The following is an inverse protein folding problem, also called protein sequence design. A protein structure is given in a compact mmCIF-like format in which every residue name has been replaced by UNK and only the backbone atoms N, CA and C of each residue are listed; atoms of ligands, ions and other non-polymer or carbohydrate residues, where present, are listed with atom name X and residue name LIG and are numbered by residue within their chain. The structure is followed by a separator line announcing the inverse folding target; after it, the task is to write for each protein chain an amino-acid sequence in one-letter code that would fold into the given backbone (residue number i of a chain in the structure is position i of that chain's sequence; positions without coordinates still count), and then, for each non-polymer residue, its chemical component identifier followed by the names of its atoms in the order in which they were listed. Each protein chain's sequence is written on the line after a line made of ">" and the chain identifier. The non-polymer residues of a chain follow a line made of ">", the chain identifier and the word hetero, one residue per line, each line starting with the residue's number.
data_IF_011603272211
#
_entry.id   IF_011603272211
#
_cell.length_a   1.000
_cell.length_b   1.000
_cell.length_c   1.000
_cell.angle_alpha   90.00
_cell.angle_beta   90.00
_cell.angle_gamma   90.00
#
_symmetry.space_group_name_H-M   'P 1'
#
loop_
_entity.id
_entity.type
_entity.pdbx_description
1 polymer ?
#
# COMPACT_ATOMS: atom_id res chain seq x y z
N UNK A 1 -16.11 -16.75 -17.23
CA UNK A 1 -17.05 -16.26 -16.03
C UNK A 1 -18.62 -15.83 -16.67
N UNK A 2 -19.05 -15.99 -16.78
CA UNK A 2 -20.33 -15.90 -17.37
C UNK A 2 -21.33 -14.63 -16.44
N UNK A 3 -20.74 -14.37 -15.78
CA UNK A 3 -21.33 -13.43 -14.76
C UNK A 3 -19.95 -11.46 -14.76
N UNK A 4 -18.93 -12.16 -15.40
CA UNK A 4 -18.01 -10.93 -14.84
C UNK A 4 -18.05 -9.16 -15.71
N UNK A 5 -17.71 -8.41 -14.87
CA UNK A 5 -17.97 -7.43 -16.06
C UNK A 5 -16.63 -7.23 -16.77
N UNK A 6 -16.95 -6.76 -18.44
CA UNK A 6 -16.00 -6.46 -18.59
C UNK A 6 -15.09 -5.84 -18.78
N UNK A 7 -13.77 -5.48 -19.01
CA UNK A 7 -12.98 -4.19 -18.82
C UNK A 7 -12.19 -4.47 -19.93
N UNK A 8 -12.53 -3.23 -20.47
CA UNK A 8 -11.53 -3.04 -22.01
C UNK A 8 -10.47 -2.99 -21.76
N UNK A 9 -9.35 -3.33 -22.62
CA UNK A 9 -7.99 -3.39 -23.06
C UNK A 9 -7.63 -3.00 -24.63
N UNK A 10 -7.33 -1.42 -24.44
CA UNK A 10 -6.68 -0.45 -25.49
C UNK A 10 -5.63 -1.11 -26.33
N UNK A 11 -4.90 -1.69 -25.39
CA UNK A 11 -3.62 -1.99 -25.85
C UNK A 11 -3.44 -3.29 -26.20
N UNK A 12 -4.44 -4.36 -26.30
CA UNK A 12 -4.51 -5.64 -27.39
C UNK A 12 -5.87 -6.37 -27.68
N UNK A 13 -6.08 -7.08 -27.92
CA UNK A 13 -7.28 -8.02 -27.95
C UNK A 13 -7.87 -8.83 -27.01
N UNK A 14 -7.22 -9.39 -25.91
CA UNK A 14 -7.47 -9.88 -24.68
C UNK A 14 -8.04 -9.17 -23.67
N UNK A 15 -10.11 -9.27 -23.60
CA UNK A 15 -10.38 -8.37 -22.94
C UNK A 15 -10.23 -8.99 -21.20
N UNK A 16 -10.28 -8.20 -20.41
CA UNK A 16 -10.40 -8.20 -19.05
C UNK A 16 -11.38 -8.64 -18.18
N UNK A 17 -11.69 -9.62 -17.51
CA UNK A 17 -13.21 -9.38 -16.70
C UNK A 17 -12.81 -9.36 -15.20
N UNK A 18 -13.98 -8.52 -14.65
CA UNK A 18 -14.11 -8.42 -12.82
C UNK A 18 -15.42 -9.14 -12.93
N UNK A 19 -14.93 -10.66 -11.66
CA UNK A 19 -16.03 -11.48 -11.46
C UNK A 19 -16.01 -11.29 -9.75
N UNK A 20 -17.37 -10.67 -9.23
CA UNK A 20 -18.04 -10.67 -7.38
C UNK A 20 -18.24 -11.77 -7.36
N UNK A 21 -17.97 -12.40 -6.64
CA UNK A 21 -18.14 -13.34 -5.97
C UNK A 21 -19.40 -12.74 -4.61
N UNK A 22 -20.46 -13.34 -4.40
CA UNK A 22 -20.99 -13.28 -3.57
C UNK A 22 -20.81 -13.60 -1.62
N UNK A 23 -20.45 -15.21 -2.28
CA UNK A 23 -19.97 -15.57 -0.74
C UNK A 23 -18.13 -16.36 -0.91
N UNK A 24 -17.09 -15.17 -1.73
CA UNK A 24 -15.81 -15.83 -2.03
C UNK A 24 -15.33 -14.58 -2.35
N UNK A 25 -13.75 -15.12 -3.07
CA UNK A 25 -12.45 -13.66 -3.12
C UNK A 25 -13.91 -13.46 -4.56
N UNK A 26 -13.79 -12.21 -5.11
CA UNK A 26 -13.32 -11.50 -6.12
C UNK A 26 -12.10 -11.49 -6.96
N UNK A 27 -12.49 -11.74 -8.40
CA UNK A 27 -11.40 -12.43 -9.18
C UNK A 27 -11.33 -11.52 -10.26
N UNK A 28 -9.71 -10.85 -10.66
CA UNK A 28 -9.92 -10.22 -12.01
C UNK A 28 -8.65 -10.89 -12.73
N UNK A 29 -9.07 -10.98 -13.97
CA UNK A 29 -8.77 -11.59 -15.43
C UNK A 29 -7.88 -10.34 -15.95
N UNK A 30 -6.35 -10.36 -16.14
CA UNK A 30 -5.89 -9.48 -16.84
C UNK A 30 -4.82 -10.46 -17.90
N UNK A 31 -4.87 -9.45 -19.45
CA UNK A 31 -3.75 -9.87 -20.08
C UNK A 31 -2.55 -10.18 -19.64
N UNK A 32 -1.91 -11.44 -20.32
CA UNK A 32 -0.53 -11.88 -19.76
C UNK A 32 0.40 -10.97 -19.68
N UNK A 33 0.68 -10.18 -21.43
CA UNK A 33 1.99 -9.67 -21.52
C UNK A 33 1.89 -7.93 -20.87
N UNK A 34 2.87 -7.80 -20.17
CA UNK A 34 3.02 -6.35 -19.07
C UNK A 34 2.48 -5.14 -19.97
N UNK A 35 3.10 -5.44 -21.45
CA UNK A 35 2.76 -3.50 -22.40
C UNK A 35 1.10 -4.11 -22.33
N UNK A 36 0.39 -5.04 -22.32
CA UNK A 36 -1.10 -5.00 -22.58
C UNK A 36 -1.79 -4.89 -21.23
N UNK A 37 -1.13 -5.59 -20.26
CA UNK A 37 -1.38 -5.40 -18.98
C UNK A 37 -1.30 -4.48 -18.05
N UNK A 38 -0.69 -3.26 -17.86
CA UNK A 38 -0.04 -2.48 -16.70
C UNK A 38 -1.06 -1.25 -17.42
N UNK A 39 -1.05 -0.52 -18.62
CA UNK A 39 -1.91 0.54 -19.06
C UNK A 39 -3.67 0.02 -19.01
N UNK A 40 -4.05 -1.15 -18.89
CA UNK A 40 -5.25 -1.93 -18.44
C UNK A 40 -5.53 -1.50 -16.84
N UNK A 41 -4.89 -2.03 -15.81
CA UNK A 41 -4.61 -1.72 -14.81
C UNK A 41 -5.00 -0.39 -14.09
N UNK A 42 -4.28 0.22 -15.02
CA UNK A 42 -3.82 1.96 -14.26
C UNK A 42 -5.10 2.39 -14.85
N UNK A 43 -5.76 2.35 -16.04
CA UNK A 43 -6.59 3.36 -16.78
C UNK A 43 -8.06 2.49 -16.12
N UNK A 44 -7.89 1.65 -16.05
CA UNK A 44 -9.56 0.79 -15.83
C UNK A 44 -9.15 -0.17 -14.76
N UNK A 45 -8.46 -0.73 -14.05
CA UNK A 45 -9.07 -1.58 -12.40
C UNK A 45 -8.72 -0.91 -11.76
N UNK A 46 -7.82 0.09 -11.46
CA UNK A 46 -7.45 0.88 -10.34
C UNK A 46 -8.91 1.80 -10.43
N UNK A 47 -9.36 2.47 -10.67
CA UNK A 47 -10.71 3.31 -11.27
C UNK A 47 -11.75 2.27 -10.24
N UNK A 48 -11.81 1.17 -10.94
CA UNK A 48 -12.52 0.03 -10.36
C UNK A 48 -12.43 -0.37 -8.98
N UNK A 49 -11.39 -0.44 -8.33
CA UNK A 49 -11.37 -0.65 -7.30
C UNK A 49 -11.16 -0.22 -6.14
N UNK A 50 -11.58 1.09 -6.61
CA UNK A 50 -11.55 2.59 -5.67
C UNK A 50 -13.00 2.66 -5.50
N UNK A 51 -13.58 2.56 -7.03
CA UNK A 51 -15.43 2.61 -6.71
C UNK A 51 -15.53 1.62 -5.58
N UNK A 52 -14.88 0.51 -6.01
CA UNK A 52 -15.86 -0.48 -5.65
C UNK A 52 -15.21 -1.27 -3.84
N UNK A 53 -14.51 -0.72 -3.57
CA UNK A 53 -13.43 -0.91 -1.95
C UNK A 53 -12.69 0.40 -1.17
N UNK A 54 -12.69 1.49 -1.81
CA UNK A 54 -12.24 2.60 -1.25
C UNK A 54 -13.24 3.37 -0.64
N UNK A 55 -14.84 3.44 -1.72
CA UNK A 55 -16.01 4.19 -0.90
C UNK A 55 -15.40 5.21 -0.71
N UNK A 56 -14.88 6.39 -1.79
CA UNK A 56 -14.37 7.66 -1.60
C UNK A 56 -13.34 8.20 -0.41
N UNK A 57 -12.48 6.98 0.35
CA UNK A 57 -11.55 6.84 1.17
C UNK A 57 -10.31 6.69 0.36
N UNK A 58 -9.42 7.30 0.77
CA UNK A 58 -7.85 7.50 -0.34
C UNK A 58 -6.83 6.88 0.48
N UNK A 59 -5.52 5.67 0.13
CA UNK A 59 -4.90 5.41 0.82
C UNK A 59 -3.57 6.06 0.67
N UNK A 60 -2.63 6.38 1.50
CA UNK A 60 -1.29 7.34 1.72
C UNK A 60 -0.03 6.21 2.27
N UNK A 61 0.64 6.15 1.59
CA UNK A 61 1.83 5.44 2.63
C UNK A 61 2.84 6.79 2.77
N UNK A 62 3.61 6.58 3.73
CA UNK A 62 5.03 7.09 4.28
C UNK A 62 5.60 5.89 4.64
N UNK A 63 6.95 6.16 3.65
CA UNK A 63 8.36 5.15 3.96
C UNK A 63 9.21 5.99 4.98
N UNK A 64 9.53 5.30 6.19
CA UNK A 64 10.56 5.91 7.03
C UNK A 64 12.34 5.32 6.61
N UNK A 65 13.09 5.48 6.28
CA UNK A 65 14.14 4.70 6.66
C UNK A 65 15.19 5.02 7.79
N UNK A 66 15.93 3.72 8.48
CA UNK A 66 16.28 3.64 9.50
C UNK A 66 17.68 2.79 8.82
N UNK A 67 19.34 3.00 9.48
CA UNK A 67 20.31 2.77 9.51
C UNK A 67 21.26 2.84 11.09
N UNK A 68 21.75 1.52 11.17
CA UNK A 68 22.35 0.95 12.28
C UNK A 68 21.46 0.50 12.98
N UNK A 69 20.55 0.36 13.00
CA UNK A 69 19.86 -0.77 13.87
C UNK A 69 19.11 -2.05 12.78
N UNK A 70 19.17 -3.40 13.27
CA UNK A 70 18.61 -5.03 12.82
C UNK A 70 16.97 -4.71 12.98
N UNK A 71 16.69 -5.44 11.84
CA UNK A 71 14.70 -5.12 12.07
C UNK A 71 14.60 -5.79 12.95
N UNK A 72 14.46 -7.13 14.25
CA UNK A 72 14.35 -7.63 15.07
C UNK A 72 14.51 -6.38 16.01
N UNK A 73 15.15 -5.72 16.39
CA UNK A 73 15.87 -4.64 17.63
C UNK A 73 14.59 -3.37 16.82
N UNK A 74 14.72 -3.08 15.84
CA UNK A 74 13.83 -1.92 15.11
C UNK A 74 12.10 -2.72 15.69
N UNK A 75 11.54 -3.59 15.27
CA UNK A 75 10.31 -4.27 15.66
C UNK A 75 9.92 -4.32 16.75
N UNK A 76 11.05 -4.96 17.80
CA UNK A 76 10.46 -4.91 19.24
C UNK A 76 10.56 -3.66 19.84
N UNK A 77 11.31 -2.29 19.54
CA UNK A 77 10.99 -0.96 20.08
C UNK A 77 9.74 -0.81 19.92
N UNK A 78 8.93 -0.85 18.32
CA UNK A 78 8.17 -0.18 18.15
C UNK A 78 6.71 -1.40 17.81
N UNK A 79 6.71 -2.14 18.77
CA UNK A 79 5.74 -3.76 19.00
C UNK A 79 4.46 -3.06 19.40
N UNK A 80 4.40 -2.64 20.68
CA UNK A 80 3.70 -1.94 21.22
C UNK A 80 2.78 -0.81 20.10
N UNK A 81 3.12 -0.34 19.59
CA UNK A 81 2.78 0.91 18.34
C UNK A 81 2.19 -0.07 17.86
N UNK A 82 2.88 -0.87 17.08
CA UNK A 82 2.09 -2.02 15.81
C UNK A 82 0.95 -2.81 16.26
N UNK A 83 0.61 -3.34 17.82
CA UNK A 83 -0.64 -4.38 18.60
C UNK A 83 -1.51 -2.77 18.43
N UNK A 84 -1.32 -1.40 19.26
CA UNK A 84 -2.66 -0.95 19.71
C UNK A 84 -2.29 0.26 18.54
N UNK A 85 -2.13 0.30 17.15
CA UNK A 85 -2.79 1.67 16.24
C UNK A 85 -3.24 0.23 15.28
N UNK A 86 -4.59 0.46 14.39
CA UNK A 86 -4.82 -0.09 13.61
C UNK A 86 -4.91 0.80 12.27
N UNK A 87 -4.94 2.14 12.51
CA UNK A 87 -4.77 3.13 11.06
C UNK A 87 -3.46 4.29 11.45
N UNK A 88 -2.42 4.53 10.96
CA UNK A 88 -1.80 3.56 9.94
C UNK A 88 -1.80 2.39 10.81
N UNK A 89 -2.25 1.61 8.96
CA UNK A 89 -0.96 0.19 9.01
C UNK A 89 0.39 0.18 9.08
N UNK A 90 1.14 -0.50 10.30
CA UNK A 90 2.60 -0.58 10.00
C UNK A 90 3.06 -1.87 9.73
N UNK A 91 4.26 -1.65 9.02
CA UNK A 91 4.81 -3.03 8.72
C UNK A 91 6.50 -2.62 8.03
N UNK A 92 7.46 -3.38 8.63
CA UNK A 92 9.07 -3.42 8.76
C UNK A 92 9.23 -4.28 7.71
N UNK A 93 10.28 -4.06 7.15
CA UNK A 93 10.95 -4.19 6.00
C UNK A 93 12.32 -4.49 5.74
N UNK A 94 13.15 -5.34 5.97
CA UNK A 94 14.48 -5.56 6.01
C UNK A 94 15.23 -5.66 4.61
N UNK A 95 16.42 -4.02 4.56
CA UNK A 95 17.22 -4.71 3.68
C UNK A 95 18.57 -4.79 3.48
N UNK A 96 19.67 -5.06 2.82
CA UNK A 96 20.88 -5.21 3.04
C UNK A 96 21.57 -4.26 3.71
N UNK A 97 21.43 -3.10 3.61
CA UNK A 97 22.11 -2.10 4.84
C UNK A 97 21.26 -1.21 5.60
N UNK A 98 20.23 -1.50 5.53
CA UNK A 98 18.56 -0.18 6.30
C UNK A 98 17.77 -0.90 6.53
N UNK A 99 16.62 -1.10 7.73
CA UNK A 99 15.59 -1.50 7.33
C UNK A 99 14.65 -0.27 7.54
N UNK A 100 13.25 -0.60 6.91
CA UNK A 100 12.57 0.33 6.31
C UNK A 100 11.04 0.54 7.16
N UNK A 101 10.39 1.50 8.09
CA UNK A 101 8.66 1.08 8.51
C UNK A 101 7.68 2.05 7.46
N UNK A 102 7.04 1.38 6.48
CA UNK A 102 6.11 1.51 6.04
C UNK A 102 4.89 1.62 6.49
N UNK A 103 4.15 3.37 6.44
CA UNK A 103 2.97 3.77 7.56
C UNK A 103 1.71 3.90 6.15
N UNK A 104 1.06 3.03 6.24
CA UNK A 104 -0.45 3.01 5.42
C UNK A 104 -1.62 3.69 6.24
N UNK A 105 -2.48 4.67 5.94
CA UNK A 105 -3.44 5.08 6.22
C UNK A 105 -4.41 5.18 5.08
N UNK A 106 -5.38 4.62 5.48
CA UNK A 106 -6.68 5.14 5.25
C UNK A 106 -7.40 6.02 5.62
N UNK A 107 -8.17 7.35 4.47
CA UNK A 107 -8.78 8.17 5.41
C UNK A 107 -9.87 9.18 4.00
N UNK A 108 -10.57 9.96 4.53
CA UNK A 108 -11.29 10.48 3.58
C UNK A 108 -10.68 11.56 2.52
N UNK A 109 -9.68 11.97 3.16
CA UNK A 109 -8.84 12.77 1.83
C UNK A 109 -7.41 12.37 2.18
N UNK A 110 -5.96 12.84 0.92
CA UNK A 110 -4.86 12.35 1.09
C UNK A 110 -4.08 13.46 2.25
N UNK A 111 -4.46 15.11 2.29
CA UNK A 111 -4.76 15.68 3.80
C UNK A 111 -4.52 15.00 5.13
N UNK A 112 -5.51 13.94 5.17
CA UNK A 112 -6.07 13.78 6.47
C UNK A 112 -5.22 12.25 6.71
N UNK A 113 -4.90 11.34 5.31
CA UNK A 113 -3.74 10.66 5.45
C UNK A 113 -2.69 10.77 6.19
N UNK A 114 -2.10 11.72 5.02
CA UNK A 114 -0.76 12.39 5.61
C UNK A 114 -0.64 12.27 6.83
N UNK A 115 -2.24 13.41 7.60
CA UNK A 115 -1.62 13.87 9.21
C UNK A 115 -1.23 12.72 9.81
N UNK A 116 -2.48 11.66 9.74
CA UNK A 116 -2.15 10.42 10.10
C UNK A 116 -0.88 9.49 10.04
N UNK A 117 0.06 9.18 8.99
CA UNK A 117 0.99 9.03 8.42
C UNK A 117 2.35 9.71 9.65
N UNK A 118 2.43 11.07 9.48
CA UNK A 118 3.10 12.01 9.50
C UNK A 118 2.80 11.75 11.40
N UNK A 119 1.77 11.99 12.23
CA UNK A 119 1.90 12.02 13.72
C UNK A 119 2.06 10.41 14.15
N UNK A 120 1.84 9.32 13.65
CA UNK A 120 2.57 7.98 13.63
C UNK A 120 4.10 7.85 13.79
N UNK A 121 4.63 8.29 12.29
CA UNK A 121 6.18 8.93 12.28
C UNK A 121 6.73 9.53 13.38
N UNK A 122 5.92 10.69 14.39
CA UNK A 122 6.50 11.20 15.45
C UNK A 122 6.76 10.58 16.34
N UNK A 123 5.66 9.58 16.28
CA UNK A 123 5.62 8.60 17.83
C UNK A 123 7.00 7.52 17.51
N UNK A 124 6.73 7.29 16.21
CA UNK A 124 8.27 5.95 16.31
C UNK A 124 9.42 7.11 16.29
N UNK A 125 9.38 7.87 15.68
CA UNK A 125 11.00 8.88 15.97
C UNK A 125 11.44 9.35 17.22
N UNK A 126 9.88 9.25 18.07
CA UNK A 126 10.63 8.98 19.64
C UNK A 126 11.40 8.11 20.24
N UNK A 127 11.06 7.18 19.66
CA UNK A 127 11.58 5.53 20.09
C UNK A 127 12.93 5.22 19.38
N UNK A 128 13.37 5.76 17.86
CA UNK A 128 14.35 5.09 17.30
C UNK A 128 14.68 6.21 16.53
N UNK A 129 14.64 7.37 16.30
CA UNK A 129 14.95 8.52 15.65
C UNK A 129 16.02 8.32 15.94
N UNK A 130 17.12 8.20 16.71
CA UNK A 130 18.63 7.97 16.46
C UNK A 130 19.15 7.46 15.28
N UNK A 131 18.03 6.24 14.71
CA UNK A 131 19.12 5.67 13.63
C UNK A 131 17.98 6.39 12.28
N UNK A 132 16.86 7.35 11.82
CA UNK A 132 16.12 7.71 11.10
C UNK A 132 17.50 8.69 10.34
N UNK A 133 16.80 8.50 9.00
CA UNK A 133 17.95 9.13 8.08
C UNK A 133 17.45 9.90 6.67
N UNK A 134 15.98 9.17 7.03
CA UNK A 134 15.20 10.25 5.59
C UNK A 134 14.00 9.22 5.04
N UNK A 135 13.19 9.90 4.42
CA UNK A 135 11.52 9.30 3.74
C UNK A 135 12.08 8.93 2.30
N UNK A 136 11.34 7.77 1.86
CA UNK A 136 11.18 7.76 0.47
C UNK A 136 11.20 6.30 0.37
N UNK A 137 10.36 5.78 -1.10
CA UNK A 137 10.21 4.50 -1.51
C UNK A 137 11.07 3.62 -2.11
N UNK A 138 11.64 4.34 -2.71
CA UNK A 138 12.83 4.27 -4.07
C UNK A 138 14.12 4.88 -3.35
N UNK A 139 15.35 4.34 -3.43
CA UNK A 139 16.87 5.22 -3.17
C UNK A 139 17.02 5.57 -4.55
N UNK A 140 17.00 7.07 -4.85
CA UNK A 140 17.59 7.61 -5.77
C UNK A 140 18.48 7.95 -5.71
#
# INVERSE_FOLDING_TARGET
>A
LEQGEPLKNDFGFAVGSFYQSNDGPDFLLMPGPPWEMVPMFDHYVVPLLERQYLHGQVLNSLVMRYFGIGESRLSQLISDLMISQTNPTMTTDAKKHEVTIRLTSKASSEALAENLNQKAAAKINTLVGDYFYGYGAHNS
#
